data_IF_318240451819
#
_entry.id   IF_318240451819
#
_cell.length_a   1.000
_cell.length_b   1.000
_cell.length_c   1.000
_cell.angle_alpha   90.00
_cell.angle_beta   90.00
_cell.angle_gamma   90.00
#
_symmetry.space_group_name_H-M   'P 1'
#
loop_
_entity.id
_entity.type
_entity.pdbx_description
1 polymer ?
#
# COMPACT_ATOMS: atom_id res chain seq x y z
N UNK A 1 -13.72 -6.14 -0.89
CA UNK A 1 -13.60 -4.56 -1.19
C UNK A 1 -12.46 -3.71 -1.83
N UNK A 2 -12.39 -2.60 -2.41
CA UNK A 2 -11.48 -2.16 -2.92
C UNK A 2 -11.27 -0.65 -2.51
N UNK A 3 -10.42 -0.05 -1.79
CA UNK A 3 -10.35 1.39 -1.28
C UNK A 3 -9.08 1.83 -2.41
N UNK A 4 -9.64 3.21 -2.81
CA UNK A 4 -8.79 4.29 -3.61
C UNK A 4 -9.47 5.38 -3.25
N UNK A 5 -8.74 6.66 -3.63
CA UNK A 5 -8.90 7.82 -3.30
C UNK A 5 -10.25 7.87 -4.87
N UNK A 6 -10.36 9.03 -4.65
CA UNK A 6 -11.06 9.78 -6.14
C UNK A 6 -10.32 10.32 -7.29
N UNK A 7 -9.52 9.98 -7.64
CA UNK A 7 -8.73 10.03 -8.71
C UNK A 7 -9.42 9.67 -9.66
N UNK A 8 -9.35 10.42 -10.79
CA UNK A 8 -9.92 10.49 -12.43
C UNK A 8 -10.08 8.77 -12.46
N UNK A 9 -8.69 7.88 -12.95
CA UNK A 9 -8.75 6.53 -13.29
C UNK A 9 -9.33 5.85 -12.13
N UNK A 10 -9.39 6.04 -10.45
CA UNK A 10 -10.13 5.03 -9.71
C UNK A 10 -11.64 5.29 -9.95
N UNK A 11 -12.33 6.58 -10.61
CA UNK A 11 -13.63 6.88 -10.60
C UNK A 11 -14.28 6.79 -12.21
N UNK A 12 -12.80 5.79 -13.19
CA UNK A 12 -13.20 5.70 -14.36
C UNK A 12 -14.25 4.88 -14.49
N UNK A 13 -15.05 4.77 -15.60
CA UNK A 13 -16.13 3.82 -15.83
C UNK A 13 -14.98 2.28 -16.17
N UNK A 14 -14.19 2.03 -16.83
CA UNK A 14 -13.20 1.29 -16.79
C UNK A 14 -12.59 0.03 -15.69
N UNK A 15 -12.24 1.70 -14.70
CA UNK A 15 -12.45 0.59 -13.20
C UNK A 15 -13.68 0.35 -12.80
N UNK A 16 -14.22 0.81 -12.75
CA UNK A 16 -15.92 0.22 -12.27
C UNK A 16 -16.07 -0.72 -12.36
N UNK A 17 -16.12 -1.03 -13.87
CA UNK A 17 -16.69 -2.51 -14.67
C UNK A 17 -15.35 -3.63 -14.19
N UNK A 18 -14.21 -3.08 -14.26
CA UNK A 18 -13.36 -4.55 -13.71
C UNK A 18 -13.34 -5.25 -12.41
N UNK A 19 -13.92 -3.90 -11.43
CA UNK A 19 -14.15 -3.80 -10.15
C UNK A 19 -15.46 -4.48 -9.54
N UNK A 20 -16.45 -4.54 -10.60
CA UNK A 20 -18.36 -5.18 -10.60
C UNK A 20 -17.77 -6.61 -11.35
N UNK A 21 -16.62 -6.99 -11.94
CA UNK A 21 -16.31 -8.33 -12.80
C UNK A 21 -16.09 -9.34 -11.70
N UNK A 22 -14.64 -8.45 -10.88
CA UNK A 22 -14.34 -9.40 -9.98
C UNK A 22 -15.14 -9.45 -8.09
N UNK A 23 -16.35 -8.97 -8.38
CA UNK A 23 -17.27 -9.14 -7.23
C UNK A 23 -16.89 -7.90 -6.17
N UNK A 24 -15.47 -6.86 -6.48
CA UNK A 24 -15.37 -6.17 -5.17
C UNK A 24 -15.66 -5.02 -5.43
N UNK A 25 -16.55 -4.37 -4.10
CA UNK A 25 -17.15 -3.12 -3.07
C UNK A 25 -15.96 -1.90 -3.63
N UNK A 26 -16.28 -1.07 -4.63
CA UNK A 26 -15.49 0.20 -4.46
C UNK A 26 -15.58 0.84 -3.45
N UNK A 27 -14.75 1.60 -2.69
CA UNK A 27 -15.00 2.14 -1.50
C UNK A 27 -13.69 3.59 -1.93
N UNK A 28 -14.77 4.86 -2.15
CA UNK A 28 -13.49 6.00 -2.29
C UNK A 28 -13.76 6.60 -0.82
N UNK A 29 -13.29 7.35 0.30
CA UNK A 29 -13.26 7.12 1.40
C UNK A 29 -14.04 8.86 1.39
N UNK A 30 -14.78 9.45 3.06
CA UNK A 30 -15.89 10.65 2.99
C UNK A 30 -15.11 11.46 1.94
N UNK A 31 -15.50 12.31 2.09
CA UNK A 31 -15.29 13.60 1.42
C UNK A 31 -14.40 14.79 2.49
N UNK A 32 -12.98 14.84 2.33
CA UNK A 32 -13.01 15.78 3.71
C UNK A 32 -12.21 14.70 4.67
N UNK A 33 -12.14 13.02 4.53
CA UNK A 33 -11.47 12.37 5.16
C UNK A 33 -10.28 11.67 4.71
N UNK A 34 -8.99 12.19 5.20
CA UNK A 34 -7.49 11.39 4.59
C UNK A 34 -7.39 10.25 5.47
N UNK A 35 -8.06 9.96 6.57
CA UNK A 35 -7.91 8.76 7.24
C UNK A 35 -7.75 7.52 6.65
N UNK A 36 -8.73 7.29 5.05
CA UNK A 36 -9.07 6.52 4.59
C UNK A 36 -8.03 6.10 3.73
N UNK A 37 -7.42 6.85 3.08
CA UNK A 37 -6.38 7.07 2.32
C UNK A 37 -4.62 7.05 3.31
N UNK A 38 -4.56 7.06 4.37
CA UNK A 38 -3.15 7.54 5.21
C UNK A 38 -2.61 6.36 5.19
N UNK A 39 -2.78 5.32 4.99
CA UNK A 39 -2.41 4.06 4.71
C UNK A 39 -1.15 4.22 3.70
N UNK A 40 -1.72 4.04 2.58
CA UNK A 40 -1.07 3.92 1.31
C UNK A 40 -0.26 5.77 1.05
N UNK A 41 -0.35 6.50 1.76
CA UNK A 41 0.27 8.11 1.65
C UNK A 41 1.48 7.32 2.66
N UNK A 42 1.34 6.91 3.85
CA UNK A 42 2.46 6.63 4.61
C UNK A 42 3.41 5.88 4.02
N UNK A 43 2.64 4.96 2.95
CA UNK A 43 3.92 3.92 2.45
C UNK A 43 4.72 4.37 1.09
N UNK A 44 3.67 5.31 0.52
CA UNK A 44 3.95 6.17 -0.96
C UNK A 44 4.97 6.78 -0.16
N UNK A 45 5.19 7.62 1.22
CA UNK A 45 5.95 8.60 1.82
C UNK A 45 7.53 7.56 1.82
N UNK A 46 7.29 6.49 2.77
CA UNK A 46 8.65 6.24 3.01
C UNK A 46 9.02 6.09 1.69
N UNK A 47 8.50 4.84 0.51
CA UNK A 47 9.22 4.70 -0.64
C UNK A 47 9.88 5.85 -1.40
N UNK A 48 8.86 6.77 -1.68
CA UNK A 48 9.82 7.96 -2.19
C UNK A 48 10.89 8.25 -1.18
N UNK A 49 10.96 8.40 0.15
CA UNK A 49 11.99 8.71 1.05
C UNK A 49 13.40 8.22 0.44
N UNK A 50 13.34 6.45 0.14
CA UNK A 50 14.27 5.49 -0.29
C UNK A 50 14.67 5.44 -1.14
N UNK A 51 13.97 6.35 -2.13
CA UNK A 51 14.46 6.64 -4.02
C UNK A 51 15.18 7.80 -3.47
N UNK A 52 14.75 8.70 -2.46
CA UNK A 52 15.37 9.86 -2.70
C UNK A 52 15.69 10.71 -4.27
N UNK A 53 16.65 11.03 -5.02
CA UNK A 53 17.35 11.69 -5.98
C UNK A 53 17.85 10.67 -7.12
N UNK A 54 17.48 9.31 -6.72
CA UNK A 54 18.09 8.28 -7.43
C UNK A 54 17.57 8.34 -9.42
N UNK A 55 17.87 8.05 -9.81
CA UNK A 55 18.14 8.02 -11.39
C UNK A 55 18.34 6.12 -11.50
N UNK A 56 17.94 5.28 -12.32
CA UNK A 56 18.21 4.35 -13.09
C UNK A 56 17.99 4.09 -13.98
N UNK A 57 19.11 3.44 -15.15
CA UNK A 57 19.57 3.63 -16.37
C UNK A 57 18.58 3.03 -17.34
N UNK A 58 17.60 1.64 -16.22
CA UNK A 58 16.34 1.18 -17.16
C UNK A 58 15.36 1.06 -16.13
N UNK A 59 13.99 0.52 -16.90
CA UNK A 59 13.14 0.44 -15.80
C UNK A 59 13.29 -0.96 -15.41
N UNK A 60 13.56 -1.84 -15.77
CA UNK A 60 13.91 -3.60 -15.13
C UNK A 60 14.79 -3.32 -13.56
N UNK A 61 15.99 -2.29 -13.99
CA UNK A 61 16.62 -2.22 -12.51
C UNK A 61 16.27 -1.33 -11.54
N UNK A 62 14.86 -0.22 -11.79
CA UNK A 62 14.04 0.48 -10.96
C UNK A 62 12.86 -0.47 -10.49
N UNK A 63 12.30 -1.36 -11.46
CA UNK A 63 11.34 -2.61 -10.75
C UNK A 63 12.35 -3.26 -9.44
N UNK A 64 13.58 -3.97 -9.59
CA UNK A 64 14.16 -4.91 -9.22
C UNK A 64 13.91 -4.17 -7.79
N UNK A 65 14.63 -2.74 -7.78
CA UNK A 65 15.16 -1.76 -6.73
C UNK A 65 13.41 -1.81 -5.99
N UNK A 66 12.33 -1.18 -6.48
CA UNK A 66 11.23 -0.89 -5.77
C UNK A 66 11.12 -2.63 -4.89
N UNK A 67 10.88 -3.47 -5.70
CA UNK A 67 10.39 -4.85 -5.53
C UNK A 67 11.44 -5.40 -4.00
N UNK A 68 12.83 -4.96 -4.29
CA UNK A 68 13.81 -5.53 -2.90
C UNK A 68 12.96 -4.28 -2.00
N UNK A 69 12.84 -3.28 -2.03
CA UNK A 69 12.72 -2.27 -0.93
C UNK A 69 11.05 -2.77 0.01
N UNK A 70 9.95 -3.10 -1.14
CA UNK A 70 9.14 -3.98 -0.64
C UNK A 70 8.91 -5.02 -0.08
N UNK A 71 9.95 -6.02 -0.29
CA UNK A 71 10.20 -7.89 0.37
C UNK A 71 10.85 -7.45 1.10
N UNK A 72 12.25 -6.87 0.74
CA UNK A 72 13.14 -7.06 2.12
C UNK A 72 13.26 -5.96 3.15
N UNK A 73 13.02 -4.77 3.04
CA UNK A 73 12.97 -3.81 4.24
C UNK A 73 11.49 -3.50 4.60
N UNK A 74 10.41 -3.09 3.56
CA UNK A 74 8.97 -2.54 4.06
C UNK A 74 8.64 -4.00 4.99
N UNK A 75 8.41 -5.41 4.35
CA UNK A 75 7.38 -6.26 4.53
C UNK A 75 7.86 -6.70 5.74
N UNK A 76 9.20 -7.16 5.93
CA UNK A 76 10.25 -7.83 7.05
C UNK A 76 11.46 -7.65 7.60
N UNK A 77 11.41 -6.16 7.48
CA UNK A 77 12.39 -5.79 8.18
C UNK A 77 11.92 -4.17 9.00
N UNK A 78 11.16 -3.59 8.58
CA UNK A 78 10.39 -2.33 9.10
C UNK A 78 9.78 -2.88 10.20
N UNK A 79 10.45 -2.66 11.18
CA UNK A 79 9.17 -2.35 12.38
C UNK A 79 8.08 -1.15 12.51
N UNK A 80 6.88 -1.50 12.95
CA UNK A 80 5.90 -0.28 13.41
C UNK A 80 5.57 -0.62 14.55
N UNK A 81 4.73 0.25 15.25
CA UNK A 81 4.13 -0.27 17.16
C UNK A 81 2.79 -0.53 16.33
N UNK A 82 2.72 -1.46 16.61
CA UNK A 82 1.53 -2.05 16.65
C UNK A 82 0.33 -1.78 18.23
N UNK A 83 -0.54 -1.66 18.44
CA UNK A 83 -1.22 -0.99 19.66
C UNK A 83 -1.28 -2.36 20.99
N UNK A 84 -1.45 -3.36 20.25
CA UNK A 84 -1.14 -4.63 21.06
C UNK A 84 -0.31 -5.32 21.09
N UNK A 85 0.75 -5.43 20.74
CA UNK A 85 2.10 -6.53 20.42
C UNK A 85 3.34 -5.64 20.82
N UNK A 86 3.15 -4.55 20.79
CA UNK A 86 5.00 -3.55 20.72
C UNK A 86 5.16 -3.38 18.81
N UNK A 87 6.31 -3.48 18.80
CA UNK A 87 6.74 -3.10 17.35
C UNK A 87 7.12 -4.47 17.00
N UNK A 88 5.89 -4.69 15.79
CA UNK A 88 5.91 -5.96 14.63
C UNK A 88 6.30 -5.39 13.02
N UNK A 89 6.67 -6.16 12.54
CA UNK A 89 6.90 -5.75 11.37
C UNK A 89 5.30 -5.78 10.35
N UNK A 90 5.09 -5.52 8.76
CA UNK A 90 4.11 -6.05 8.13
C UNK A 90 3.69 -7.17 8.12
N UNK A 91 4.75 -8.21 8.04
CA UNK A 91 4.42 -9.91 8.25
C UNK A 91 4.13 -10.41 8.97
N UNK A 92 4.44 -9.77 9.78
CA UNK A 92 4.46 -10.75 11.01
C UNK A 92 3.58 -9.99 11.71
N UNK A 93 2.92 -8.55 11.63
CA UNK A 93 1.42 -7.93 11.83
C UNK A 93 0.38 -9.26 11.14
N UNK A 94 0.36 -9.44 10.12
CA UNK A 94 -0.38 -10.22 9.03
C UNK A 94 -0.49 -11.07 9.58
N UNK A 95 0.29 -12.18 9.77
CA UNK A 95 0.46 -13.60 10.58
C UNK A 95 -0.13 -13.59 11.80
N UNK A 96 -0.53 -12.53 12.29
CA UNK A 96 -0.95 -12.73 13.80
C UNK A 96 -2.70 -12.22 13.66
N UNK A 97 -2.77 -11.48 12.54
CA UNK A 97 -4.51 -11.50 11.95
C UNK A 97 -4.72 -12.36 11.49
N UNK A 98 -4.01 -13.40 10.88
CA UNK A 98 -4.20 -14.15 10.12
C UNK A 98 -4.75 -15.12 11.25
N UNK A 99 -3.79 -15.48 12.45
CA UNK A 99 -4.13 -16.79 13.25
C UNK A 99 -4.81 -16.06 14.55
N UNK A 100 -5.56 -15.19 14.41
CA UNK A 100 -6.77 -14.91 15.21
C UNK A 100 -7.85 -14.80 14.68
N UNK A 101 -7.92 -15.15 12.99
CA UNK A 101 -9.11 -15.18 12.52
C UNK A 101 -9.74 -16.36 12.33
#
# INVERSE_FOLDING_TARGET
>A
MIHSDRGSEYTSTRFQDRSRELELRQSCGRTGSCFDNAAAESFWALLKEDIGTRVWPDRATARADVFDFIETFYNRRRQRRHKVFGYLTPTETRQRHTLAA
#
